data_IF_658274007698
#
_entry.id   IF_658274007698
#
_cell.length_a   1.000
_cell.length_b   1.000
_cell.length_c   1.000
_cell.angle_alpha   90.00
_cell.angle_beta   90.00
_cell.angle_gamma   90.00
#
_symmetry.space_group_name_H-M   'P 1'
#
loop_
_entity.id
_entity.type
_entity.pdbx_description
1 polymer ?
#
# COMPACT_ATOMS: atom_id res chain seq x y z
N UNK A 1 3.62 3.47 -6.43
CA UNK A 1 4.50 3.18 -4.90
C UNK A 1 5.34 1.96 -5.54
N UNK A 2 6.86 2.52 -5.48
CA UNK A 2 8.17 0.94 -5.17
C UNK A 2 8.18 0.51 -3.75
N UNK A 3 7.09 0.69 -2.64
CA UNK A 3 7.82 -0.08 -1.47
C UNK A 3 6.49 -0.39 -1.56
N UNK A 4 6.37 -0.95 -0.16
CA UNK A 4 5.41 -1.52 1.00
C UNK A 4 4.98 -0.33 1.56
N UNK A 5 3.72 -0.48 1.66
CA UNK A 5 3.21 0.55 2.36
C UNK A 5 2.06 0.66 3.58
N UNK A 6 2.53 0.14 4.82
CA UNK A 6 1.68 -0.13 6.06
C UNK A 6 1.05 1.65 6.28
N UNK A 7 -0.03 1.41 6.31
CA UNK A 7 -0.84 3.37 6.77
C UNK A 7 -2.01 3.14 7.94
N UNK A 8 -1.48 3.68 8.84
CA UNK A 8 -2.71 3.80 10.01
C UNK A 8 -3.05 5.20 9.88
N UNK A 9 -4.79 4.78 10.03
CA UNK A 9 -5.63 6.13 10.31
C UNK A 9 -5.77 6.32 11.40
N UNK A 10 -5.61 7.57 12.15
CA UNK A 10 -5.38 7.73 13.65
C UNK A 10 -6.82 9.13 13.81
N UNK A 11 -7.25 9.68 12.81
CA UNK A 11 -8.57 10.72 12.84
C UNK A 11 -9.35 10.91 11.55
N UNK A 12 -10.45 10.90 11.88
CA UNK A 12 -11.44 11.02 10.70
C UNK A 12 -11.57 9.80 9.76
N UNK A 13 -12.13 9.82 8.37
CA UNK A 13 -12.15 8.60 7.62
C UNK A 13 -12.42 9.07 6.13
N UNK A 14 -12.16 8.07 5.19
CA UNK A 14 -11.96 8.30 3.76
C UNK A 14 -12.46 7.19 3.28
N UNK A 15 -12.58 7.34 1.85
CA UNK A 15 -13.05 6.45 0.80
C UNK A 15 -11.59 6.17 -0.08
N UNK A 16 -10.76 4.98 0.19
CA UNK A 16 -9.63 4.64 -0.64
C UNK A 16 -10.38 4.11 -1.63
N UNK A 17 -9.17 4.93 -2.96
CA UNK A 17 -9.25 3.74 -4.17
C UNK A 17 -8.53 3.00 -4.18
N UNK A 18 -8.54 1.97 -3.92
CA UNK A 18 -6.70 0.83 -3.89
C UNK A 18 -6.90 -0.10 -5.26
N UNK A 19 -5.83 0.25 -6.37
CA UNK A 19 -5.80 -0.47 -7.67
C UNK A 19 -4.83 -0.48 -8.81
N UNK A 20 -4.45 -1.32 -9.49
CA UNK A 20 -3.04 -1.09 -10.34
C UNK A 20 -2.64 -0.40 -11.16
N UNK A 21 -1.34 -0.38 -11.56
CA UNK A 21 -0.42 1.02 -12.23
C UNK A 21 -0.66 0.57 -13.74
N UNK A 22 -1.21 -0.54 -14.02
CA UNK A 22 -1.17 -0.61 -15.65
C UNK A 22 -2.94 -1.34 -16.03
N UNK A 23 -3.40 -2.33 -15.62
CA UNK A 23 -4.28 -2.54 -16.37
C UNK A 23 -5.68 -3.25 -15.36
N UNK A 24 -6.66 -2.12 -14.69
CA UNK A 24 -7.77 -2.87 -14.01
C UNK A 24 -8.61 -1.73 -13.62
N UNK A 25 -10.05 -2.00 -12.95
CA UNK A 25 -10.74 -1.11 -12.19
C UNK A 25 -9.99 -1.04 -10.39
N UNK A 26 -10.23 -0.24 -9.72
CA UNK A 26 -9.61 0.24 -8.56
C UNK A 26 -11.44 -0.36 -7.09
N UNK A 27 -10.72 -0.38 -6.18
CA UNK A 27 -11.26 -1.03 -5.41
C UNK A 27 -11.65 0.47 -4.20
N UNK A 28 -12.95 0.20 -4.09
CA UNK A 28 -13.11 1.63 -3.04
C UNK A 28 -13.40 0.86 -1.68
N UNK A 29 -12.20 1.03 -0.33
CA UNK A 29 -12.62 0.62 0.40
C UNK A 29 -12.25 2.01 1.32
N UNK A 30 -13.53 1.94 2.23
CA UNK A 30 -14.05 3.03 3.31
C UNK A 30 -12.89 2.66 4.51
N UNK A 31 -12.18 3.69 5.23
CA UNK A 31 -11.31 3.40 6.03
C UNK A 31 -12.03 4.49 7.06
N UNK A 32 -11.43 3.88 8.38
CA UNK A 32 -11.62 5.31 9.87
C UNK A 32 -10.38 4.95 10.17
N UNK A 33 -10.86 6.09 11.41
CA UNK A 33 -9.38 5.74 12.56
C UNK A 33 -9.97 4.62 12.86
N UNK A 34 -8.81 4.43 13.37
CA UNK A 34 -8.45 2.48 14.41
C UNK A 34 -8.01 1.64 13.24
N UNK A 35 -8.19 1.89 11.93
CA UNK A 35 -8.30 1.22 10.60
C UNK A 35 -6.59 1.21 10.28
N UNK A 36 -5.86 0.04 9.89
CA UNK A 36 -4.69 -0.26 8.93
C UNK A 36 -4.73 -0.96 7.79
N UNK A 37 -4.08 0.02 6.63
CA UNK A 37 -4.09 -0.37 5.61
C UNK A 37 -2.58 -1.23 4.98
N UNK A 38 -2.43 -1.96 4.69
CA UNK A 38 -0.93 -2.41 4.09
C UNK A 38 -0.79 -2.93 3.07
N UNK A 39 -0.35 -1.96 2.11
CA UNK A 39 -0.61 -2.30 0.76
C UNK A 39 0.63 -3.42 0.18
N UNK A 40 0.53 -3.69 -0.56
CA UNK A 40 2.06 -4.41 -1.56
C UNK A 40 2.43 -3.80 -2.28
N UNK A 41 3.89 -3.49 -2.04
CA UNK A 41 4.79 -2.64 -3.58
C UNK A 41 3.93 -2.95 -4.65
N UNK A 42 4.07 -1.72 -5.52
CA UNK A 42 3.30 -1.42 -6.59
C UNK A 42 2.03 -1.76 -6.71
N UNK A 43 1.06 -1.85 -5.57
CA UNK A 43 -0.15 -0.86 -5.04
C UNK A 43 -0.19 0.43 -5.66
N UNK A 44 -1.08 1.22 -6.32
CA UNK A 44 -1.56 2.21 -6.20
C UNK A 44 -2.59 2.54 -5.64
N UNK A 45 -3.03 3.67 -5.00
CA UNK A 45 -3.73 4.13 -4.21
C UNK A 45 -4.46 5.75 -4.66
N UNK A 46 -5.94 6.11 -3.56
CA UNK A 46 -5.78 7.49 -3.96
C UNK A 46 -7.19 7.56 -2.96
N UNK A 47 -7.22 8.42 -1.97
CA UNK A 47 -7.97 9.31 -1.46
C UNK A 47 -9.34 9.54 -2.62
N UNK A 48 -10.54 9.42 -2.62
CA UNK A 48 -11.85 9.48 -3.32
C UNK A 48 -12.10 10.87 -2.44
N UNK A 49 -12.66 10.39 -1.41
CA UNK A 49 -13.54 11.20 -0.31
C UNK A 49 -12.83 11.31 0.86
N UNK A 50 -12.71 12.06 2.09
CA UNK A 50 -12.01 11.87 2.74
C UNK A 50 -13.20 12.81 3.95
N UNK A 51 -13.02 13.16 5.26
CA UNK A 51 -13.63 13.86 6.04
C UNK A 51 -12.66 15.12 6.37
N UNK A 52 -13.11 16.15 6.72
CA UNK A 52 -12.41 17.22 7.13
C UNK A 52 -11.04 17.28 8.00
N UNK A 53 -11.36 16.18 8.94
CA UNK A 53 -10.26 16.21 10.27
C UNK A 53 -9.24 14.88 9.50
N UNK A 54 -9.68 14.20 8.35
CA UNK A 54 -8.88 12.56 8.39
C UNK A 54 -7.35 13.06 8.35
N UNK A 55 -6.83 12.01 9.34
CA UNK A 55 -5.44 12.06 9.25
C UNK A 55 -4.65 10.50 9.20
N UNK A 56 -3.78 9.95 8.64
CA UNK A 56 -3.22 8.89 8.51
C UNK A 56 -1.73 8.85 8.41
N UNK A 57 -0.97 8.15 9.43
CA UNK A 57 0.43 8.01 9.11
C UNK A 57 1.21 6.74 8.23
N UNK A 58 1.49 6.84 7.07
CA UNK A 58 2.45 5.74 6.02
C UNK A 58 3.45 5.46 6.69
N UNK A 59 4.15 4.68 6.99
CA UNK A 59 5.00 3.87 7.31
C UNK A 59 6.34 2.67 6.41
N UNK A 60 7.14 3.04 5.95
CA UNK A 60 8.16 1.85 5.40
C UNK A 60 8.86 1.70 5.68
N UNK A 61 8.91 -0.17 5.59
CA UNK A 61 9.89 -1.17 6.41
C UNK A 61 11.62 -0.57 5.88
N UNK A 62 11.87 -0.97 7.11
CA UNK A 62 13.60 -0.35 7.64
C UNK A 62 14.22 -1.47 6.18
N UNK A 63 14.81 -1.03 5.37
CA UNK A 63 15.87 -1.77 4.32
C UNK A 63 14.90 -1.53 3.17
N UNK A 64 14.41 -0.71 3.08
CA UNK A 64 13.27 -0.70 1.69
C UNK A 64 14.59 0.25 1.03
N UNK A 65 14.60 -0.23 -0.51
CA UNK A 65 15.66 1.00 -1.18
C UNK A 65 14.47 2.14 -1.62
N UNK A 66 15.10 3.35 -1.76
CA UNK A 66 14.90 4.55 -1.84
C UNK A 66 13.04 4.62 -1.98
N UNK A 67 12.16 4.94 -1.43
CA UNK A 67 10.88 4.80 -1.53
C UNK A 67 10.13 6.13 -2.32
N UNK A 68 9.44 6.00 -3.36
CA UNK A 68 8.89 6.63 -4.61
C UNK A 68 7.18 6.29 -4.27
N UNK A 69 6.91 7.97 -3.91
CA UNK A 69 5.70 7.81 -4.69
C UNK A 69 5.41 8.73 -5.73
N UNK A 70 4.30 8.26 -6.80
CA UNK A 70 5.01 8.95 -8.33
C UNK A 70 2.77 9.12 -8.19
N UNK A 71 3.17 10.35 -8.92
CA UNK A 71 1.07 10.91 -8.50
C UNK A 71 0.90 10.93 -10.31
N UNK A 72 1.34 9.66 -11.09
CA UNK A 72 1.05 9.06 -12.13
C UNK A 72 1.43 10.18 -13.39
N UNK A 73 2.40 11.36 -12.75
CA UNK A 73 2.98 11.55 -14.10
C UNK A 73 4.30 11.35 -15.54
N UNK A 74 4.19 9.38 -14.71
CA UNK A 74 5.47 8.58 -15.89
C UNK A 74 4.32 7.54 -15.69
N UNK A 75 4.78 7.04 -16.99
CA UNK A 75 4.18 5.53 -16.93
C UNK A 75 4.76 4.20 -15.86
N UNK A 76 3.45 3.28 -15.40
CA UNK A 76 4.03 2.57 -14.49
C UNK A 76 5.24 1.73 -14.65
N UNK A 77 5.97 1.78 -15.69
CA UNK A 77 6.35 0.63 -16.78
C UNK A 77 7.90 0.91 -15.92
N UNK A 78 8.12 2.28 -15.66
CA UNK A 78 9.18 2.93 -15.38
C UNK A 78 10.14 2.44 -13.52
N UNK A 79 8.82 1.54 -12.76
CA UNK A 79 8.63 1.05 -11.94
C UNK A 79 8.66 -0.01 -11.44
N UNK A 80 8.33 -0.76 -12.79
CA UNK A 80 8.65 -2.33 -12.54
C UNK A 80 9.48 -3.35 -11.71
N UNK A 81 11.02 -2.37 -12.39
CA UNK A 81 12.25 -3.11 -11.75
C UNK A 81 12.25 -2.95 -10.64
N UNK A 82 12.00 -1.73 -9.84
CA UNK A 82 11.99 -1.36 -8.39
C UNK A 82 11.13 -1.42 -7.82
N UNK A 83 9.95 -2.56 -8.41
CA UNK A 83 9.14 -3.12 -7.23
C UNK A 83 8.81 -4.50 -7.27
N UNK A 84 9.48 -5.41 -8.33
CA UNK A 84 10.00 -6.30 -7.89
C UNK A 84 11.44 -6.34 -7.51
N UNK A 85 12.13 -5.54 -7.12
CA UNK A 85 13.12 -5.66 -6.28
C UNK A 85 12.69 -5.78 -4.85
N UNK A 86 11.44 -5.19 -4.29
CA UNK A 86 10.81 -5.05 -3.53
C UNK A 86 10.70 -6.32 -2.51
N UNK A 87 11.27 -6.77 -1.43
CA UNK A 87 11.62 -7.89 -0.64
C UNK A 87 10.10 -8.50 0.36
N UNK A 88 9.49 -9.34 0.51
CA UNK A 88 8.62 -9.51 1.52
C UNK A 88 8.44 -8.96 2.41
N UNK A 89 7.99 -8.56 3.51
CA UNK A 89 8.09 -8.04 4.79
C UNK A 89 8.53 -9.45 5.83
N UNK A 90 9.63 -9.22 6.57
CA UNK A 90 9.92 -10.19 7.19
C UNK A 90 8.93 -10.82 8.27
N UNK A 91 7.97 -9.46 8.70
CA UNK A 91 6.91 -9.36 10.01
C UNK A 91 6.03 -8.99 9.80
N UNK A 92 4.73 -9.11 9.82
CA UNK A 92 3.43 -8.17 9.98
C UNK A 92 3.64 -7.15 10.52
N UNK A 93 3.49 -5.87 10.17
CA UNK A 93 3.65 -4.73 10.71
C UNK A 93 2.88 -4.02 11.57
N UNK A 94 1.24 -5.26 12.09
CA UNK A 94 0.14 -4.90 13.03
C UNK A 94 0.75 -5.87 13.91
N UNK A 95 0.54 -7.19 13.27
CA UNK A 95 0.95 -8.47 14.68
C UNK A 95 1.87 -9.04 14.79
N UNK A 96 3.16 -8.44 14.49
CA UNK A 96 4.30 -8.97 14.21
C UNK A 96 4.70 -10.51 13.89
N UNK A 97 5.50 -11.05 14.45
CA UNK A 97 6.39 -12.40 13.51
C UNK A 97 4.87 -12.96 13.31
N UNK A 98 3.98 -13.60 14.16
CA UNK A 98 2.62 -14.30 14.43
C UNK A 98 1.43 -13.81 13.38
N UNK A 99 1.54 -12.72 12.94
CA UNK A 99 0.68 -12.30 12.66
C UNK A 99 0.25 -12.79 10.67
N UNK A 100 -0.62 -12.38 10.54
CA UNK A 100 -1.65 -13.34 8.93
C UNK A 100 -0.79 -12.59 7.50
N UNK A 101 -0.46 -11.91 7.65
CA UNK A 101 0.13 -11.10 6.33
C UNK A 101 1.23 -11.45 5.72
N UNK A 102 2.46 -12.44 6.52
CA UNK A 102 3.14 -13.26 5.51
C UNK A 102 2.52 -14.34 4.53
N UNK A 103 1.81 -14.96 5.50
CA UNK A 103 0.85 -16.42 4.92
C UNK A 103 -0.38 -15.63 3.52
N UNK A 104 -1.01 -14.83 4.12
CA UNK A 104 -1.93 -13.67 2.99
C UNK A 104 -0.95 -13.41 1.99
N UNK A 105 0.29 -12.94 1.81
CA UNK A 105 0.67 -12.74 0.61
C UNK A 105 1.79 -13.86 0.20
N UNK A 106 1.96 -15.07 0.99
CA UNK A 106 2.62 -16.06 0.49
C UNK A 106 2.01 -16.85 -0.80
N UNK A 107 0.97 -16.85 -0.97
CA UNK A 107 -0.09 -16.78 -2.43
C UNK A 107 0.29 -15.93 -3.51
N UNK A 108 1.93 -15.83 -3.89
CA UNK A 108 1.74 -14.84 -4.79
C UNK A 108 1.08 -13.44 -4.85
N UNK A 109 1.54 -12.09 -4.10
CA UNK A 109 0.78 -11.06 -4.19
C UNK A 109 1.42 -10.12 -5.10
N UNK A 110 1.82 -10.56 -6.28
CA UNK A 110 1.95 -9.86 -7.38
C UNK A 110 0.59 -9.33 -7.42
N UNK A 111 0.60 -8.09 -7.05
CA UNK A 111 0.14 -6.58 -7.30
C UNK A 111 -0.55 -6.85 -8.60
N UNK A 112 -1.62 -7.87 -9.23
CA UNK A 112 -1.89 -8.29 -9.97
C UNK A 112 -1.62 -7.02 -11.34
N UNK A 113 -0.12 -6.78 -12.46
CA UNK A 113 -0.12 -5.94 -12.88
C UNK A 113 -1.45 -5.54 -13.63
#
# INVERSE_FOLDING_TARGET
MNATQPSGIFKGSSTLLLGKIQKGEGVEVPVKAGDVVVLPAGTAHSSLESSSDYRYIGVYPKGCPKWRNETGKKSSSVFLDAIDEVDMPEDDPVYGTDGPLPMLWNQAPRAKL
#
